data_IF_961447430840
#
_entry.id   IF_961447430840
#
_cell.length_a   1.000
_cell.length_b   1.000
_cell.length_c   1.000
_cell.angle_alpha   90.00
_cell.angle_beta   90.00
_cell.angle_gamma   90.00
#
_symmetry.space_group_name_H-M   'P 1'
#
loop_
_entity.id
_entity.type
_entity.pdbx_description
1 polymer ?
#
# COMPACT_ATOMS: atom_id res chain seq x y z
N UNK A 1 3.70 -15.30 -3.28
CA UNK A 1 4.46 -14.00 -4.37
C UNK A 1 4.52 -14.85 -5.88
N UNK A 2 4.49 -15.68 -5.64
CA UNK A 2 4.52 -16.64 -7.53
C UNK A 2 2.68 -15.63 -8.52
N UNK A 3 2.17 -15.57 -7.92
CA UNK A 3 0.87 -15.14 -8.34
C UNK A 3 0.76 -13.53 -8.76
N UNK A 4 1.58 -13.01 -8.23
CA UNK A 4 1.56 -11.37 -8.46
C UNK A 4 2.18 -10.64 -9.88
N UNK A 5 3.37 -11.67 -10.49
CA UNK A 5 3.88 -11.46 -11.49
C UNK A 5 5.03 -12.94 -11.90
N UNK A 6 3.70 -13.33 -12.46
CA UNK A 6 4.80 -14.54 -12.48
C UNK A 6 5.59 -14.98 -13.56
N UNK A 7 5.59 -14.15 -14.91
CA UNK A 7 6.74 -14.10 -15.58
C UNK A 7 7.85 -12.67 -15.17
N UNK A 8 7.98 -12.64 -13.98
CA UNK A 8 8.81 -11.64 -14.00
C UNK A 8 10.44 -11.57 -13.73
N UNK A 9 11.44 -11.22 -14.30
CA UNK A 9 12.48 -12.13 -14.01
C UNK A 9 13.10 -11.77 -12.56
N UNK A 10 13.52 -12.61 -12.05
CA UNK A 10 14.05 -12.15 -10.07
C UNK A 10 15.79 -12.51 -9.84
N UNK A 11 16.16 -11.58 -9.43
CA UNK A 11 17.14 -11.75 -8.35
C UNK A 11 16.78 -11.90 -7.04
N UNK A 12 17.10 -13.81 -6.85
CA UNK A 12 17.22 -14.09 -5.42
C UNK A 12 18.10 -14.56 -4.37
N UNK A 13 18.09 -14.20 -3.38
CA UNK A 13 19.00 -14.57 -2.46
C UNK A 13 18.79 -16.10 -1.89
N UNK A 14 19.81 -17.10 -1.89
CA UNK A 14 19.50 -18.00 -0.94
C UNK A 14 20.59 -18.23 0.08
N UNK A 15 20.68 -18.82 1.26
CA UNK A 15 21.25 -18.66 1.96
C UNK A 15 21.65 -20.04 2.77
N UNK A 16 22.67 -20.46 2.31
CA UNK A 16 23.54 -21.94 2.84
C UNK A 16 23.81 -21.98 4.38
N UNK A 17 23.48 -22.01 5.42
CA UNK A 17 23.32 -21.82 6.89
C UNK A 17 24.55 -22.28 7.25
N UNK A 18 25.72 -21.18 7.85
CA UNK A 18 26.91 -21.51 8.57
C UNK A 18 28.06 -21.53 6.85
N UNK A 19 27.46 -21.10 6.09
CA UNK A 19 28.38 -21.46 4.96
C UNK A 19 28.60 -20.18 4.57
N UNK A 20 27.17 -19.67 2.93
CA UNK A 20 27.49 -18.50 2.27
C UNK A 20 26.26 -18.24 1.88
N UNK A 21 25.92 -16.87 1.04
CA UNK A 21 24.84 -16.38 0.67
C UNK A 21 24.62 -16.41 -0.80
N UNK A 22 24.14 -16.86 -1.79
CA UNK A 22 24.18 -17.19 -2.93
C UNK A 22 22.88 -16.23 -3.67
N UNK A 23 23.70 -15.50 -4.71
CA UNK A 23 22.04 -14.71 -5.35
C UNK A 23 22.23 -15.89 -6.49
N UNK A 24 21.42 -15.55 -7.27
CA UNK A 24 20.79 -16.28 -8.57
C UNK A 24 19.69 -15.36 -9.49
N UNK A 25 20.39 -14.95 -10.36
CA UNK A 25 19.48 -14.81 -11.80
C UNK A 25 18.54 -15.79 -12.36
N UNK A 26 17.11 -15.68 -12.08
CA UNK A 26 16.41 -16.23 -12.67
C UNK A 26 16.22 -16.75 -14.25
N UNK A 27 16.33 -15.58 -15.07
CA UNK A 27 16.42 -15.30 -16.36
C UNK A 27 17.70 -15.94 -17.08
N UNK A 28 19.07 -15.89 -16.82
CA UNK A 28 20.04 -16.29 -17.21
C UNK A 28 20.03 -17.45 -16.68
N UNK A 29 20.09 -18.16 -15.47
CA UNK A 29 20.05 -19.49 -14.68
C UNK A 29 21.70 -19.05 -13.79
N UNK A 30 22.42 -18.16 -13.60
CA UNK A 30 23.28 -17.74 -13.22
C UNK A 30 23.06 -17.76 -11.79
N UNK A 31 24.19 -17.72 -10.73
CA UNK A 31 24.24 -18.01 -9.84
C UNK A 31 25.68 -17.42 -9.58
N UNK A 32 25.90 -17.20 -7.94
CA UNK A 32 27.36 -16.50 -7.37
C UNK A 32 27.33 -16.27 -6.02
N UNK A 33 28.04 -16.62 -5.22
CA UNK A 33 28.37 -16.33 -3.65
C UNK A 33 28.54 -14.69 -3.58
N UNK A 34 27.45 -14.33 -2.51
CA UNK A 34 27.49 -12.85 -2.82
C UNK A 34 27.72 -12.23 -0.94
N UNK A 35 27.51 -13.15 -0.30
CA UNK A 35 28.13 -13.82 0.90
C UNK A 35 29.05 -14.71 1.81
N UNK A 36 29.86 -14.81 2.59
CA UNK A 36 30.66 -15.63 2.88
C UNK A 36 30.33 -15.58 4.88
N UNK A 37 30.28 -16.85 5.43
CA UNK A 37 30.15 -17.03 6.67
C UNK A 37 31.83 -16.90 7.50
N UNK A 38 31.84 -16.05 8.55
CA UNK A 38 33.31 -15.63 9.33
C UNK A 38 33.22 -16.43 10.56
N UNK A 39 33.44 -17.24 10.67
CA UNK A 39 33.60 -18.03 11.71
C UNK A 39 34.47 -17.15 13.18
N UNK A 40 35.56 -16.87 13.02
CA UNK A 40 36.42 -16.35 13.09
C UNK A 40 35.76 -14.89 14.01
N UNK A 41 34.55 -14.31 14.06
CA UNK A 41 33.82 -13.13 14.62
C UNK A 41 33.06 -13.78 15.49
N UNK A 42 33.09 -12.92 16.76
CA UNK A 42 32.34 -13.21 17.68
C UNK A 42 30.73 -13.57 17.68
N UNK A 43 29.88 -14.32 18.64
CA UNK A 43 28.85 -13.81 18.12
C UNK A 43 28.03 -12.62 18.87
N UNK A 44 26.93 -12.50 18.26
CA UNK A 44 25.95 -11.12 17.65
C UNK A 44 26.80 -10.02 16.76
N UNK A 45 27.38 -10.02 16.52
CA UNK A 45 28.22 -9.77 15.10
C UNK A 45 27.93 -10.12 13.76
N UNK A 46 28.14 -9.18 12.75
CA UNK A 46 27.51 -9.43 11.90
C UNK A 46 28.44 -10.71 11.02
N UNK A 47 28.32 -11.87 11.21
CA UNK A 47 29.60 -13.16 11.01
C UNK A 47 29.18 -13.44 9.11
N UNK A 48 28.24 -12.78 8.58
CA UNK A 48 28.34 -12.32 7.13
C UNK A 48 29.25 -11.50 6.60
N UNK A 49 30.21 -11.72 5.92
CA UNK A 49 30.83 -11.21 5.18
C UNK A 49 30.98 -11.04 3.58
N UNK A 50 30.39 -9.95 3.20
CA UNK A 50 29.86 -9.54 1.98
C UNK A 50 31.30 -9.79 0.63
N UNK A 51 30.49 -10.54 -0.53
CA UNK A 51 31.57 -10.79 -1.71
C UNK A 51 31.09 -9.85 -2.52
N UNK A 52 31.79 -9.17 -3.15
CA UNK A 52 31.40 -7.66 -3.87
C UNK A 52 31.72 -8.76 -5.16
N UNK A 53 32.98 -9.50 -5.44
CA UNK A 53 32.40 -10.51 -6.78
C UNK A 53 31.55 -10.94 -7.26
N UNK A 54 30.46 -11.45 -6.65
CA UNK A 54 29.22 -12.17 -6.90
C UNK A 54 28.36 -11.01 -7.33
N UNK A 55 28.26 -10.13 -6.55
CA UNK A 55 27.57 -9.01 -7.09
C UNK A 55 28.11 -8.83 -8.63
N UNK A 56 29.35 -8.62 -9.07
CA UNK A 56 29.61 -7.81 -9.92
C UNK A 56 29.35 -9.10 -11.42
N UNK A 57 29.34 -10.21 -10.83
CA UNK A 57 29.66 -11.36 -11.85
C UNK A 57 27.61 -11.56 -12.21
N UNK A 58 26.92 -11.58 -11.25
CA UNK A 58 25.62 -12.27 -11.62
C UNK A 58 24.47 -10.74 -11.32
N UNK A 59 24.78 -9.80 -10.37
CA UNK A 59 24.05 -9.01 -9.71
C UNK A 59 23.71 -7.97 -10.85
N UNK A 60 24.87 -7.49 -11.23
CA UNK A 60 24.95 -6.37 -12.13
C UNK A 60 24.72 -6.51 -13.83
N UNK A 61 25.16 -7.53 -14.05
CA UNK A 61 24.65 -8.27 -15.60
C UNK A 61 22.91 -8.70 -15.72
N UNK A 62 22.22 -8.90 -14.40
CA UNK A 62 20.70 -9.33 -13.81
C UNK A 62 19.85 -7.71 -13.86
N UNK A 63 20.48 -6.86 -12.89
CA UNK A 63 20.12 -5.42 -12.64
C UNK A 63 19.86 -4.72 -14.49
N UNK A 64 21.24 -4.65 -15.05
CA UNK A 64 21.21 -3.99 -16.67
C UNK A 64 19.88 -5.03 -17.52
N UNK A 65 19.88 -5.99 -17.56
CA UNK A 65 18.97 -7.22 -18.78
C UNK A 65 17.70 -6.54 -18.00
N UNK A 66 17.12 -6.54 -16.58
CA UNK A 66 16.05 -5.90 -16.40
C UNK A 66 15.50 -4.66 -16.57
N UNK A 67 16.77 -3.68 -16.19
CA UNK A 67 16.47 -1.87 -16.87
C UNK A 67 16.38 -2.11 -18.15
N UNK A 68 16.78 -2.78 -18.82
CA UNK A 68 16.39 -2.46 -20.61
C UNK A 68 15.01 -3.00 -21.43
N UNK A 69 14.67 -4.73 -20.42
CA UNK A 69 13.53 -4.95 -20.63
C UNK A 69 12.36 -4.04 -20.06
N UNK A 70 12.94 -3.14 -19.19
CA UNK A 70 11.53 -2.73 -18.71
C UNK A 70 10.46 -3.95 -17.69
N UNK A 71 9.40 -3.01 -17.34
CA UNK A 71 8.27 -3.89 -17.03
C UNK A 71 8.40 -4.13 -15.05
N UNK A 72 7.61 -5.24 -14.97
CA UNK A 72 7.88 -5.96 -13.87
C UNK A 72 9.75 -6.99 -13.55
N UNK A 73 10.28 -6.18 -12.09
CA UNK A 73 11.03 -6.45 -11.76
C UNK A 73 11.46 -7.04 -10.22
N UNK A 74 11.69 -8.38 -9.44
CA UNK A 74 11.57 -8.65 -8.24
C UNK A 74 12.93 -9.27 -7.73
N UNK A 75 13.44 -8.46 -6.69
CA UNK A 75 14.71 -8.58 -5.74
C UNK A 75 14.40 -9.08 -4.85
N UNK A 76 15.10 -10.19 -4.44
CA UNK A 76 14.42 -10.96 -2.85
C UNK A 76 15.75 -11.36 -2.58
N UNK A 77 16.97 -11.18 -1.38
CA UNK A 77 16.29 -9.92 -0.59
C UNK A 77 17.12 -8.73 -0.74
N UNK A 78 17.10 -8.00 -0.37
CA UNK A 78 18.18 -6.66 -0.44
C UNK A 78 18.52 -6.62 1.23
N UNK A 79 19.64 -6.71 1.92
CA UNK A 79 20.52 -6.08 2.89
C UNK A 79 21.47 -5.44 3.41
N UNK A 80 22.47 -5.60 4.30
CA UNK A 80 23.73 -5.47 4.31
C UNK A 80 24.71 -5.80 3.97
N UNK A 81 24.77 -6.58 3.36
CA UNK A 81 25.65 -7.48 1.90
C UNK A 81 25.58 -6.29 0.76
N UNK A 82 25.02 -5.66 0.89
CA UNK A 82 24.99 -4.98 -0.76
C UNK A 82 25.84 -3.51 -0.20
N UNK A 83 26.19 -3.14 1.34
CA UNK A 83 26.48 -2.15 1.81
C UNK A 83 28.27 -1.83 1.04
N UNK A 84 29.11 -2.93 0.54
CA UNK A 84 30.17 -2.78 0.42
C UNK A 84 30.13 -2.85 -1.18
N UNK A 85 29.15 -3.17 -2.14
CA UNK A 85 29.10 -2.95 -3.56
C UNK A 85 28.17 -1.62 -4.06
N UNK A 86 29.08 0.21 -4.08
CA UNK A 86 28.59 0.77 -4.88
C UNK A 86 27.94 0.73 -6.20
N UNK A 87 28.34 -0.02 -6.78
CA UNK A 87 27.76 -0.44 -8.16
C UNK A 87 26.47 -0.81 -8.56
N UNK A 88 26.67 -2.01 -7.45
CA UNK A 88 25.01 -2.75 -7.58
C UNK A 88 24.27 -1.93 -6.94
N UNK A 89 24.52 -0.94 -6.04
CA UNK A 89 23.64 -0.24 -5.32
C UNK A 89 23.06 0.81 -6.11
N UNK A 90 23.68 1.64 -6.52
CA UNK A 90 23.80 2.40 -8.23
C UNK A 90 22.53 1.54 -8.99
N UNK A 91 23.15 0.61 -9.60
CA UNK A 91 21.95 0.19 -10.39
C UNK A 91 20.91 -0.32 -10.03
N UNK A 92 20.80 -0.37 -8.63
CA UNK A 92 18.97 -0.42 -8.03
C UNK A 92 18.65 0.33 -8.22
N UNK A 93 18.81 1.73 -7.74
CA UNK A 93 18.41 2.76 -7.66
C UNK A 93 17.85 3.48 -9.21
N UNK A 94 18.61 3.13 -9.94
CA UNK A 94 18.51 3.23 -11.60
C UNK A 94 17.53 2.82 -12.04
N UNK A 95 17.75 1.32 -12.01
CA UNK A 95 16.12 0.53 -12.18
C UNK A 95 15.01 0.89 -11.83
N UNK A 96 14.66 1.30 -10.52
CA UNK A 96 13.66 1.99 -10.32
C UNK A 96 12.97 2.74 -10.71
N UNK A 97 13.70 3.82 -11.49
CA UNK A 97 13.48 5.05 -12.46
C UNK A 97 12.81 4.19 -13.66
N UNK A 98 12.85 2.84 -14.05
CA UNK A 98 12.27 2.50 -15.25
C UNK A 98 11.56 0.93 -15.09
N UNK A 99 11.79 0.06 -14.34
CA UNK A 99 11.36 -0.56 -14.00
C UNK A 99 9.93 0.04 -12.61
N UNK A 100 8.93 -1.14 -12.30
CA UNK A 100 7.84 -1.83 -11.49
C UNK A 100 8.68 -2.78 -10.56
N UNK A 101 9.20 -2.42 -9.29
CA UNK A 101 9.60 -3.66 -8.46
C UNK A 101 9.36 -3.83 -7.34
N UNK A 102 9.28 -4.50 -7.17
CA UNK A 102 8.85 -5.94 -5.92
C UNK A 102 9.95 -6.28 -5.06
N UNK A 103 10.84 -5.77 -4.13
CA UNK A 103 12.03 -6.05 -3.30
C UNK A 103 11.74 -6.45 -2.07
N UNK A 104 12.24 -7.07 -1.62
CA UNK A 104 12.26 -7.63 0.00
C UNK A 104 13.08 -7.21 0.42
N UNK A 105 13.32 -6.34 1.18
CA UNK A 105 14.33 -5.72 1.98
C UNK A 105 14.48 -5.94 3.45
N UNK A 106 15.49 -6.13 3.91
CA UNK A 106 15.50 -6.57 5.74
C UNK A 106 15.58 -4.78 6.53
N UNK A 107 14.77 -5.42 7.47
CA UNK A 107 14.93 -3.95 8.37
C UNK A 107 16.47 -3.91 9.14
N UNK A 108 17.15 -3.29 8.43
CA UNK A 108 18.66 -2.97 8.79
C UNK A 108 18.82 -1.18 8.74
N UNK A 109 19.46 -1.28 9.26
CA UNK A 109 20.01 0.62 8.98
C UNK A 109 20.91 0.69 8.27
N UNK A 110 21.11 0.77 6.61
CA UNK A 110 21.66 0.94 5.84
C UNK A 110 21.50 2.61 5.02
N UNK A 111 22.88 3.18 4.78
CA UNK A 111 22.08 4.36 3.74
C UNK A 111 21.75 3.94 2.42
N UNK A 112 22.00 2.99 2.18
CA UNK A 112 21.41 2.45 1.00
C UNK A 112 19.79 1.64 0.77
N UNK A 113 19.50 0.78 2.18
CA UNK A 113 18.23 0.62 2.70
C UNK A 113 17.47 1.81 2.63
N UNK A 114 18.14 2.77 3.70
CA UNK A 114 17.29 4.28 3.63
C UNK A 114 17.08 4.71 2.60
N UNK A 115 17.47 5.01 1.71
CA UNK A 115 17.23 5.63 0.25
C UNK A 115 16.76 5.04 -0.20
N UNK A 116 16.31 3.60 -0.69
CA UNK A 116 15.44 3.25 -0.85
C UNK A 116 13.79 3.23 -0.61
N UNK A 117 13.77 3.08 0.96
CA UNK A 117 12.80 3.05 1.59
C UNK A 117 12.03 4.74 1.55
N UNK A 118 12.71 5.44 1.38
CA UNK A 118 12.25 7.29 1.20
C UNK A 118 12.14 7.64 0.01
N UNK A 119 12.39 6.07 -1.58
CA UNK A 119 12.05 7.01 -2.34
C UNK A 119 10.39 7.57 -2.46
N UNK A 120 10.37 8.63 -2.66
CA UNK A 120 8.63 8.76 -3.06
C UNK A 120 7.77 8.38 -3.43
N UNK A 121 7.89 7.49 -4.71
CA UNK A 121 7.22 6.22 -5.68
C UNK A 121 7.49 4.99 -4.96
N UNK A 122 7.80 4.96 -3.68
CA UNK A 122 8.61 3.83 -3.10
C UNK A 122 7.23 3.59 -2.38
N UNK A 123 6.12 2.40 -2.18
CA UNK A 123 5.34 1.88 -0.49
C UNK A 123 6.35 0.87 0.07
N UNK A 124 6.60 1.14 1.07
CA UNK A 124 7.27 0.53 2.16
C UNK A 124 5.48 -0.33 2.96
N UNK A 125 5.79 -1.44 2.92
CA UNK A 125 5.10 -2.50 3.69
C UNK A 125 5.90 -3.48 4.79
N UNK A 126 5.56 -2.85 6.22
CA UNK A 126 6.27 -4.25 6.97
C UNK A 126 5.81 -5.13 7.26
N UNK A 127 6.10 -6.42 7.30
CA UNK A 127 5.57 -7.51 7.64
C UNK A 127 5.75 -8.28 9.15
N UNK A 128 6.34 -7.54 9.77
CA UNK A 128 6.00 -7.28 11.13
C UNK A 128 5.14 -6.43 12.19
N UNK A 129 4.45 -5.47 11.23
CA UNK A 129 3.44 -4.24 11.23
C UNK A 129 2.21 -4.51 10.49
N UNK A 130 1.74 -5.80 10.24
CA UNK A 130 0.43 -6.02 9.26
C UNK A 130 -0.57 -5.07 9.57
N UNK A 131 -1.05 -4.44 8.26
CA UNK A 131 -2.24 -3.57 8.54
C UNK A 131 -3.24 -3.89 8.75
N UNK A 132 -3.85 -3.37 10.28
CA UNK A 132 -5.07 -3.95 11.07
C UNK A 132 -6.02 -4.17 10.36
N UNK A 133 -7.60 -4.67 10.16
CA UNK A 133 -8.24 -4.92 9.82
C UNK A 133 -9.04 -3.48 9.82
N UNK A 134 -9.34 -2.82 8.59
CA UNK A 134 -9.42 -1.58 8.29
C UNK A 134 -11.08 -1.45 7.80
N UNK A 135 -11.80 -0.88 8.34
CA UNK A 135 -13.52 -0.30 7.55
C UNK A 135 -13.07 0.64 6.24
N UNK A 136 -14.01 0.53 5.34
CA UNK A 136 -14.08 1.70 4.47
C UNK A 136 -15.42 2.18 4.61
N UNK A 137 -15.79 3.42 4.96
CA UNK A 137 -17.03 4.05 4.43
C UNK A 137 -17.03 5.40 3.13
N UNK A 138 -17.95 4.89 1.81
CA UNK A 138 -18.07 5.80 1.24
C UNK A 138 -18.95 6.61 1.62
N UNK A 139 -18.88 7.79 1.58
CA UNK A 139 -19.43 8.72 1.80
C UNK A 139 -20.01 9.33 0.93
N UNK A 140 -21.69 8.92 0.75
CA UNK A 140 -22.47 9.14 -0.82
C UNK A 140 -23.70 9.78 -1.01
N UNK A 141 -23.77 10.55 0.82
CA UNK A 141 -25.07 11.13 1.24
C UNK A 141 -25.30 12.51 0.70
N UNK A 142 -24.15 13.58 -0.16
CA UNK A 142 -24.25 14.74 -0.65
C UNK A 142 -25.30 14.35 -1.86
N UNK A 143 -26.87 15.90 -1.43
CA UNK A 143 -27.47 16.45 -2.47
C UNK A 143 -27.00 16.77 -3.55
N UNK A 144 -25.61 17.38 -3.63
CA UNK A 144 -25.47 17.88 -4.93
C UNK A 144 -25.95 19.48 -5.03
N UNK A 145 -26.78 19.99 -3.97
CA UNK A 145 -27.58 21.16 -4.25
C UNK A 145 -27.07 22.13 -4.89
N UNK A 146 -25.57 22.59 -5.63
CA UNK A 146 -24.85 23.67 -5.54
C UNK A 146 -24.57 22.67 -7.46
N UNK A 147 -24.62 21.43 -7.30
CA UNK A 147 -24.86 21.22 -8.96
C UNK A 147 -25.65 20.76 -9.87
N UNK A 148 -27.00 21.18 -9.10
CA UNK A 148 -28.18 21.29 -10.11
C UNK A 148 -29.02 19.79 -10.07
N UNK A 149 -28.16 18.89 -9.49
CA UNK A 149 -28.66 17.38 -9.89
C UNK A 149 -27.85 16.83 -8.52
N UNK A 150 -27.82 15.44 -9.07
CA UNK A 150 -26.82 14.23 -8.22
C UNK A 150 -25.72 13.93 -8.62
N UNK A 151 -25.05 14.90 -8.49
CA UNK A 151 -23.37 15.49 -8.75
C UNK A 151 -22.32 13.69 -8.85
N UNK A 152 -23.20 12.99 -7.91
CA UNK A 152 -22.74 11.70 -7.67
C UNK A 152 -22.94 10.83 -8.85
N UNK A 153 -23.86 11.10 -9.67
CA UNK A 153 -24.08 10.27 -10.65
C UNK A 153 -23.83 11.02 -12.09
N UNK A 154 -23.12 12.59 -11.67
CA UNK A 154 -22.19 13.18 -13.06
C UNK A 154 -21.72 11.98 -13.65
N UNK A 155 -21.37 12.11 -15.24
CA UNK A 155 -20.14 11.54 -15.65
C UNK A 155 -19.11 11.85 -15.75
N UNK A 156 -18.01 11.03 -15.71
CA UNK A 156 -16.23 11.63 -15.40
C UNK A 156 -15.91 10.22 -16.30
N UNK A 157 -15.29 10.75 -17.56
CA UNK A 157 -14.72 9.21 -18.22
C UNK A 157 -15.56 8.09 -18.52
N UNK A 158 -16.62 8.73 -18.73
CA UNK A 158 -17.57 7.54 -19.14
C UNK A 158 -18.44 6.65 -18.06
N UNK A 159 -17.59 6.88 -16.44
CA UNK A 159 -18.65 6.60 -15.41
C UNK A 159 -18.80 7.60 -14.51
N UNK A 160 -20.15 7.00 -13.64
CA UNK A 160 -20.59 7.79 -12.50
C UNK A 160 -19.48 8.39 -11.74
N UNK A 161 -19.14 9.61 -10.84
CA UNK A 161 -18.75 9.93 -10.14
C UNK A 161 -18.16 8.90 -8.60
N UNK A 162 -19.52 8.34 -8.22
CA UNK A 162 -19.11 7.60 -7.23
C UNK A 162 -18.73 6.20 -7.79
N UNK A 163 -18.91 5.73 -9.04
CA UNK A 163 -18.08 4.61 -9.27
C UNK A 163 -16.77 4.39 -8.99
N UNK A 164 -16.24 5.60 -9.29
CA UNK A 164 -14.91 6.15 -9.28
C UNK A 164 -14.15 5.06 -7.61
N UNK A 165 -15.14 6.27 -6.65
CA UNK A 165 -14.88 6.31 -5.08
C UNK A 165 -15.55 4.57 -4.86
N UNK A 166 -15.85 3.91 -5.27
CA UNK A 166 -16.79 2.52 -4.70
C UNK A 166 -15.16 1.69 -5.09
N UNK A 167 -14.64 1.49 -6.92
CA UNK A 167 -14.15 1.26 -7.38
C UNK A 167 -12.37 1.17 -6.30
N UNK A 168 -12.16 2.37 -5.79
CA UNK A 168 -10.71 2.78 -4.82
C UNK A 168 -11.53 1.69 -3.19
N UNK A 169 -12.93 1.79 -3.02
CA UNK A 169 -12.95 1.39 -1.33
C UNK A 169 -13.53 -0.40 -2.02
N UNK A 170 -12.97 -0.57 -2.54
CA UNK A 170 -12.93 -2.57 -3.26
C UNK A 170 -11.31 -2.44 -2.80
N UNK A 171 -10.44 -1.89 -2.77
CA UNK A 171 -9.06 -2.44 -2.54
C UNK A 171 -9.15 -3.37 -1.64
N UNK A 172 -7.83 -4.40 -1.65
CA UNK A 172 -7.96 -5.87 -0.42
C UNK A 172 -7.57 -5.12 0.65
N UNK A 173 -6.73 -3.56 0.94
CA UNK A 173 -6.41 -3.16 2.01
C UNK A 173 -7.65 -3.38 2.96
N UNK A 174 -8.84 -3.30 2.84
CA UNK A 174 -10.18 -2.74 3.71
C UNK A 174 -10.74 -3.66 3.96
N UNK A 175 -10.88 -4.73 4.96
CA UNK A 175 -11.52 -6.09 5.88
C UNK A 175 -13.02 -5.79 5.08
N UNK A 176 -12.98 -4.46 5.45
CA UNK A 176 -15.06 -4.58 5.33
C UNK A 176 -15.16 -3.38 4.42
N UNK A 177 -16.23 -2.99 3.61
CA UNK A 177 -16.84 -2.01 3.11
C UNK A 177 -18.31 -1.57 2.98
N UNK A 178 -18.58 -0.07 3.11
CA UNK A 178 -20.03 -0.01 2.86
C UNK A 178 -20.05 1.20 1.98
N UNK A 179 -21.54 1.67 1.25
CA UNK A 179 -21.53 2.77 0.91
C UNK A 179 -22.33 3.22 1.89
N UNK A 180 -22.58 4.33 2.00
CA UNK A 180 -23.79 5.07 2.52
C UNK A 180 -24.77 5.90 1.69
N UNK A 181 -25.41 6.22 1.63
CA UNK A 181 -26.45 7.01 0.87
C UNK A 181 -27.79 7.64 1.09
N UNK A 182 -28.38 8.90 0.40
CA UNK A 182 -29.61 9.44 0.71
C UNK A 182 -29.95 8.67 -0.66
N UNK A 183 -29.31 8.79 -1.83
CA UNK A 183 -29.47 8.72 -3.16
C UNK A 183 -30.03 7.71 -3.58
N UNK A 184 -31.74 6.61 -4.32
CA UNK A 184 -31.94 5.50 -4.65
C UNK A 184 -30.94 5.36 -6.16
N UNK A 185 -30.42 6.63 -6.71
CA UNK A 185 -29.73 5.69 -8.03
C UNK A 185 -28.55 5.61 -7.97
N UNK A 186 -27.68 6.16 -6.53
CA UNK A 186 -26.14 5.40 -6.01
C UNK A 186 -26.52 4.38 -5.32
N UNK A 187 -27.45 4.38 -4.82
CA UNK A 187 -28.24 2.71 -4.32
C UNK A 187 -28.26 1.47 -5.65
N UNK A 188 -28.88 1.91 -6.05
CA UNK A 188 -29.07 1.02 -7.33
C UNK A 188 -27.67 0.44 -8.01
N UNK A 189 -26.64 1.95 -7.87
CA UNK A 189 -25.47 1.57 -8.83
C UNK A 189 -24.43 0.53 -7.80
N UNK A 190 -24.58 0.75 -6.81
CA UNK A 190 -23.99 -0.19 -5.49
C UNK A 190 -24.40 -1.78 -5.67
N UNK A 191 -25.81 -1.75 -6.06
CA UNK A 191 -26.16 -2.67 -5.67
C UNK A 191 -25.72 -3.61 -7.51
N UNK A 192 -26.16 -2.99 -8.39
CA UNK A 192 -25.99 -3.31 -9.86
C UNK A 192 -24.14 -3.67 -9.74
N UNK A 193 -23.22 -3.12 -8.60
CA UNK A 193 -21.93 -3.64 -8.93
C UNK A 193 -21.85 -4.60 -8.01
N UNK A 194 -22.58 -5.28 -7.18
CA UNK A 194 -22.33 -6.18 -5.81
C UNK A 194 -21.49 -5.21 -4.53
N UNK A 195 -21.95 -4.16 -4.39
CA UNK A 195 -21.57 -3.13 -3.29
C UNK A 195 -22.33 -3.13 -2.43
N UNK A 196 -21.62 -3.56 -1.43
CA UNK A 196 -22.48 -3.55 0.12
C UNK A 196 -23.45 -1.77 0.27
N UNK A 197 -24.53 -1.34 0.76
CA UNK A 197 -25.22 -0.01 1.01
C UNK A 197 -25.59 0.06 1.83
N UNK A 198 -25.84 1.15 2.24
CA UNK A 198 -27.06 1.32 3.72
C UNK A 198 -27.62 2.88 3.07
N UNK A 199 -28.73 3.02 2.34
CA UNK A 199 -29.54 3.96 2.40
C UNK A 199 -30.37 4.38 3.53
N UNK A 200 -30.60 5.85 3.46
CA UNK A 200 -30.73 6.47 4.58
C UNK A 200 -31.70 7.64 4.39
N UNK A 201 -32.87 8.60 5.22
CA UNK A 201 -33.22 9.90 4.80
C UNK A 201 -32.74 10.83 5.97
N UNK A 202 -31.74 10.16 7.04
CA UNK A 202 -31.16 11.54 7.98
C UNK A 202 -30.86 12.70 6.76
N UNK A 203 -30.73 13.73 7.42
CA UNK A 203 -30.43 15.00 6.96
C UNK A 203 -28.68 15.22 6.65
N UNK A 204 -28.23 14.66 8.35
CA UNK A 204 -26.83 15.20 8.35
C UNK A 204 -26.17 14.38 8.13
N UNK A 205 -24.57 15.25 7.62
CA UNK A 205 -23.09 14.34 7.46
C UNK A 205 -22.93 13.37 8.74
N UNK A 206 -23.22 13.61 9.62
CA UNK A 206 -22.94 12.89 11.05
C UNK A 206 -23.58 11.77 11.27
N UNK A 207 -25.25 11.80 10.36
CA UNK A 207 -25.93 10.35 10.49
C UNK A 207 -25.18 9.51 9.24
N UNK A 208 -24.66 9.98 8.70
CA UNK A 208 -24.16 9.45 7.22
C UNK A 208 -22.08 8.17 7.96
N UNK A 209 -21.96 9.35 8.52
CA UNK A 209 -20.88 8.63 9.50
C UNK A 209 -21.33 7.34 10.64
N UNK A 210 -22.64 7.94 11.87
CA UNK A 210 -22.88 6.79 12.57
C UNK A 210 -23.23 5.92 12.07
N UNK A 211 -24.34 5.78 10.80
CA UNK A 211 -24.95 4.83 10.40
C UNK A 211 -23.77 3.67 9.47
N UNK A 212 -23.24 4.03 8.70
CA UNK A 212 -21.61 3.74 8.23
C UNK A 212 -21.19 2.94 9.22
N UNK A 213 -20.52 3.48 10.16
CA UNK A 213 -19.70 3.02 11.46
C UNK A 213 -20.33 1.77 12.12
N UNK A 214 -22.02 2.09 12.43
CA UNK A 214 -22.40 1.00 13.12
C UNK A 214 -22.96 -0.56 12.23
N UNK A 215 -22.62 -0.33 10.94
CA UNK A 215 -23.65 -1.06 9.64
C UNK A 215 -21.98 -2.14 9.97
N UNK A 216 -20.90 -1.24 9.76
CA UNK A 216 -19.41 -1.72 9.59
C UNK A 216 -18.91 -3.21 10.88
N UNK A 217 -19.27 -2.18 12.43
CA UNK A 217 -18.89 -2.89 13.30
C UNK A 217 -19.94 -4.10 13.54
N UNK A 218 -21.35 -4.01 13.51
CA UNK A 218 -22.22 -5.29 13.24
C UNK A 218 -21.19 -6.27 12.30
N UNK A 219 -20.56 -6.05 11.05
CA UNK A 219 -20.40 -7.19 10.65
C UNK A 219 -18.94 -8.07 10.93
N UNK A 220 -18.23 -6.77 11.37
CA UNK A 220 -16.65 -6.71 11.92
C UNK A 220 -16.27 -6.16 12.95
N UNK A 221 -16.93 -6.66 14.29
CA UNK A 221 -16.53 -5.82 15.29
C UNK A 221 -14.63 -5.47 15.87
N UNK A 222 -13.79 -6.19 15.57
CA UNK A 222 -12.48 -6.19 15.93
C UNK A 222 -11.74 -5.58 14.83
N UNK A 223 -12.15 -4.15 14.18
CA UNK A 223 -12.26 -3.13 13.01
C UNK A 223 -11.04 -2.43 14.04
N UNK A 224 -9.89 -2.30 14.06
CA UNK A 224 -8.73 -1.27 14.11
C UNK A 224 -8.94 0.08 13.57
N UNK A 225 -9.46 0.52 12.89
CA UNK A 225 -9.99 1.47 12.09
C UNK A 225 -10.70 1.76 11.15
N UNK A 226 -11.05 2.86 10.56
CA UNK A 226 -11.87 2.94 9.45
C UNK A 226 -11.77 4.44 8.71
N UNK A 227 -11.92 3.99 7.46
CA UNK A 227 -11.63 5.15 6.18
C UNK A 227 -12.81 5.84 6.10
N UNK A 228 -13.19 6.99 5.89
CA UNK A 228 -14.30 7.87 5.62
C UNK A 228 -13.90 8.69 4.44
N UNK A 229 -14.10 7.72 3.24
CA UNK A 229 -13.92 8.35 1.72
C UNK A 229 -15.44 8.81 1.28
N UNK A 230 -14.64 10.54 0.64
CA UNK A 230 -16.03 10.88 -0.21
C UNK A 230 -16.06 10.34 -1.17
N UNK A 231 -17.38 10.06 -1.66
CA UNK A 231 -18.08 9.50 -2.89
C UNK A 231 -17.74 10.62 -4.28
N UNK A 232 -17.32 11.93 -3.84
CA UNK A 232 -17.26 12.77 -5.23
C UNK A 232 -15.60 13.51 -5.27
N UNK A 233 -14.93 12.24 -4.71
CA UNK A 233 -13.30 12.88 -5.64
C UNK A 233 -12.98 11.73 -6.17
N UNK A 234 -12.85 12.05 -7.61
CA UNK A 234 -12.23 10.92 -8.54
C UNK A 234 -11.47 10.35 -8.77
N UNK A 235 -10.35 11.75 -8.27
CA UNK A 235 -8.84 12.12 -8.39
C UNK A 235 -8.16 11.46 -7.61
N UNK A 236 -8.76 10.44 -6.44
CA UNK A 236 -8.11 9.76 -5.51
C UNK A 236 -7.52 8.61 -6.20
N UNK A 237 -6.06 8.43 -5.20
CA UNK A 237 -5.57 6.92 -6.22
C UNK A 237 -5.63 6.12 -5.21
N UNK A 238 -5.40 4.72 -5.05
CA UNK A 238 -5.34 3.35 -4.80
C UNK A 238 -4.15 3.60 -3.81
N UNK A 239 -2.85 3.68 -4.36
CA UNK A 239 -1.92 4.44 -3.63
C UNK A 239 -1.96 5.52 -2.14
N UNK A 240 -2.96 6.35 -2.73
CA UNK A 240 -3.50 7.35 -1.54
C UNK A 240 -3.71 6.50 0.33
N UNK A 241 -4.72 5.40 -0.47
CA UNK A 241 -5.81 4.78 0.43
C UNK A 241 -4.83 3.97 1.16
N UNK A 242 -3.78 3.12 0.00
CA UNK A 242 -2.94 2.09 1.37
C UNK A 242 -2.21 3.02 1.72
N UNK A 243 -1.29 3.74 1.57
CA UNK A 243 -0.75 5.00 2.50
C UNK A 243 -1.30 5.49 3.56
N UNK A 244 -2.54 5.38 3.18
CA UNK A 244 -3.69 6.19 4.95
C UNK A 244 -3.53 4.80 5.62
N UNK A 245 -3.66 3.39 5.27
CA UNK A 245 -3.74 2.06 6.05
C UNK A 245 -2.23 1.67 6.41
N UNK A 246 -1.10 2.22 5.67
CA UNK A 246 -0.04 1.79 6.71
C UNK A 246 0.04 2.79 7.68
N UNK A 247 0.68 1.45 8.83
CA UNK A 247 0.99 2.35 10.34
C UNK A 247 -0.55 2.89 10.78
N UNK A 248 -1.63 2.73 10.24
CA UNK A 248 -2.10 2.56 10.76
C UNK A 248 -2.84 1.88 12.33
N UNK A 249 -3.19 2.59 13.51
CA UNK A 249 -3.38 1.96 15.04
C UNK A 249 -4.82 2.83 15.52
N UNK A 250 -4.53 1.74 16.46
CA UNK A 250 -6.22 2.53 17.14
C UNK A 250 -6.43 4.14 17.94
N UNK A 251 -4.99 4.33 18.13
CA UNK A 251 -4.86 6.11 18.53
C UNK A 251 -4.73 6.86 17.46
N UNK A 252 -4.59 6.68 16.13
CA UNK A 252 -4.41 7.38 15.24
C UNK A 252 -5.39 8.08 14.01
N UNK A 253 -4.96 9.46 13.84
CA UNK A 253 -5.91 9.86 12.88
C UNK A 253 -4.84 10.33 11.53
N UNK A 254 -5.25 10.02 10.41
CA UNK A 254 -4.25 9.76 9.15
C UNK A 254 -5.48 10.25 8.10
N UNK A 255 -4.50 11.49 7.68
CA UNK A 255 -5.24 12.21 6.15
C UNK A 255 -4.06 12.55 5.22
N UNK A 256 -4.63 12.63 3.85
CA UNK A 256 -3.40 13.55 2.97
C UNK A 256 -3.38 14.73 3.66
N UNK A 257 -2.43 15.28 2.85
CA UNK A 257 -2.02 16.82 3.00
C UNK A 257 -1.64 17.48 1.65
N UNK A 258 -2.37 18.80 1.22
CA UNK A 258 -1.96 19.10 -0.09
C UNK A 258 -0.82 19.87 0.19
N UNK A 259 0.30 19.80 -0.90
CA UNK A 259 1.70 20.48 -0.95
C UNK A 259 2.16 21.56 0.45
N UNK A 260 1.02 23.04 0.09
CA UNK A 260 1.04 23.48 1.50
C UNK A 260 0.33 23.21 2.47
N UNK A 261 0.04 22.10 3.15
CA UNK A 261 0.23 21.14 4.58
C UNK A 261 -1.45 21.60 4.52
N UNK A 262 -2.29 21.80 3.81
CA UNK A 262 -3.83 21.69 3.91
C UNK A 262 -4.30 20.65 3.78
N UNK A 263 -4.82 20.28 4.71
CA UNK A 263 -5.44 18.96 5.08
C UNK A 263 -6.40 18.48 4.53
N UNK A 264 -6.59 17.39 3.79
CA UNK A 264 -7.72 16.41 2.49
C UNK A 264 -8.60 15.81 3.37
N UNK A 265 -9.09 15.25 2.26
CA UNK A 265 -10.00 13.78 2.43
C UNK A 265 -9.32 12.71 1.18
N UNK A 266 -9.75 11.39 1.74
CA UNK A 266 -9.90 10.89 2.65
C UNK A 266 -9.83 10.96 4.14
N UNK A 267 -9.98 10.65 5.45
CA UNK A 267 -9.60 10.38 6.81
C UNK A 267 -9.87 9.64 7.16
N UNK A 268 -8.78 8.77 7.60
CA UNK A 268 -9.11 7.21 8.73
C UNK A 268 -8.58 7.97 10.31
N UNK A 269 -9.75 7.15 10.55
CA UNK A 269 -9.84 7.12 12.25
C UNK A 269 -9.78 5.76 12.89
N UNK A 270 -8.65 5.92 13.76
CA UNK A 270 -8.51 4.62 14.90
C UNK A 270 -9.90 4.34 15.41
N UNK A 271 -9.14 3.01 15.80
CA UNK A 271 -10.45 2.40 17.08
C UNK A 271 -10.98 3.27 18.04
N UNK A 272 -9.82 3.93 18.56
CA UNK A 272 -10.43 5.00 19.63
C UNK A 272 -11.17 5.85 19.80
N UNK A 273 -11.63 6.10 18.30
CA UNK A 273 -12.06 7.12 18.39
C UNK A 273 -13.28 7.10 17.92
N UNK A 274 -13.90 5.40 18.10
CA UNK A 274 -15.29 4.88 17.49
C UNK A 274 -16.23 5.36 18.37
N UNK A 275 -16.22 5.35 19.24
CA UNK A 275 -17.06 5.82 20.18
C UNK A 275 -17.49 7.61 20.47
N UNK A 276 -16.23 8.43 20.01
CA UNK A 276 -16.67 9.82 19.52
C UNK A 276 -17.55 9.91 18.12
N UNK A 277 -17.27 9.03 17.42
CA UNK A 277 -17.65 9.30 16.01
C UNK A 277 -19.02 8.88 16.35
N UNK A 278 -19.15 7.95 17.00
CA UNK A 278 -20.83 7.28 17.08
C UNK A 278 -21.57 8.34 17.79
N UNK A 279 -21.04 9.22 18.29
CA UNK A 279 -21.92 10.17 19.37
C UNK A 279 -21.62 11.74 18.42
N UNK A 280 -21.24 11.77 17.79
CA UNK A 280 -20.96 13.11 17.29
C UNK A 280 -22.50 13.61 16.94
N UNK A 281 -22.00 15.52 17.51
CA UNK A 281 -22.64 16.02 18.08
C UNK A 281 -24.02 16.16 16.91
N UNK A 282 -25.20 16.84 16.91
CA UNK A 282 -25.81 17.32 15.91
C UNK A 282 -25.59 18.57 15.04
N UNK A 283 -24.65 18.42 14.49
CA UNK A 283 -23.78 19.94 13.62
C UNK A 283 -25.25 20.57 12.51
#
# INVERSE_FOLDING_TARGET
MPSLCPDAPMLLTAAVPGRWVEMHDTAAGAAAVIGRFDAALPPGENRMRPVPTGFAAVGLPALQRMAVAGGWAVLDELGYLESGCADFQQSVLDMLKVCRVLAVVRKQDTPFLRALCADPDAFVYDLDCPVPPLGCIVMASGLGRRFGGNKLMAELNGRPLAAHALALAAAPVFAERIAVTRSAEVEALCRAGGFPVLRHAEPRRSDTVRLGLTALLAQQPDLQGCVFLPGDQPCLTRQTLEALAIGAAPDTIRRPAAPDGTPGSPVLFGRDYFAALLHLPEG
#
